data_IF_858068101345
#
_entry.id   IF_858068101345
#
_cell.length_a   1.000
_cell.length_b   1.000
_cell.length_c   1.000
_cell.angle_alpha   90.00
_cell.angle_beta   90.00
_cell.angle_gamma   90.00
#
_symmetry.space_group_name_H-M   'P 1'
#
loop_
_entity.id
_entity.type
_entity.pdbx_description
1 polymer ?
#
# COMPACT_ATOMS: atom_id res chain seq x y z
N UNK A 1 24.86 -25.21 25.38
CA UNK A 1 24.20 -24.47 24.24
C UNK A 1 25.67 -23.66 23.44
N UNK A 2 26.27 -24.40 22.30
CA UNK A 2 26.85 -24.13 21.41
C UNK A 2 26.54 -23.03 20.42
N UNK A 3 26.17 -21.54 20.23
CA UNK A 3 25.68 -20.97 19.25
C UNK A 3 26.52 -19.94 18.65
N UNK A 4 26.25 -19.75 17.69
CA UNK A 4 26.85 -18.68 16.78
C UNK A 4 26.32 -17.57 15.57
N UNK A 5 26.63 -16.28 16.74
CA UNK A 5 25.76 -15.24 15.78
C UNK A 5 26.99 -14.28 14.96
N UNK A 6 26.51 -14.27 13.77
CA UNK A 6 27.62 -13.47 12.85
C UNK A 6 26.43 -12.06 12.28
N UNK A 7 27.50 -11.23 12.13
CA UNK A 7 26.96 -9.92 11.31
C UNK A 7 27.05 -10.33 9.71
N UNK A 8 25.58 -9.72 9.16
CA UNK A 8 25.89 -10.41 7.66
C UNK A 8 26.64 -8.56 7.17
N UNK A 9 26.28 -7.57 7.94
CA UNK A 9 27.17 -6.59 7.16
C UNK A 9 29.01 -6.74 7.20
N UNK A 10 29.39 -7.59 8.13
CA UNK A 10 31.16 -8.24 8.06
C UNK A 10 31.15 -8.70 6.77
N UNK A 11 30.29 -10.00 6.81
CA UNK A 11 30.36 -10.87 5.48
C UNK A 11 30.22 -10.56 3.96
N UNK A 12 29.36 -9.42 4.08
CA UNK A 12 28.77 -8.58 2.40
C UNK A 12 28.36 -9.69 2.00
N UNK A 13 27.16 -10.37 2.26
CA UNK A 13 26.69 -11.08 1.33
C UNK A 13 25.64 -10.66 0.28
N UNK A 14 25.85 -10.89 -0.67
CA UNK A 14 24.46 -10.15 -2.08
C UNK A 14 23.38 -11.13 -1.55
N UNK A 15 22.18 -10.46 -2.79
CA UNK A 15 21.10 -11.00 -2.60
C UNK A 15 21.30 -12.50 -3.04
N UNK A 16 20.96 -14.02 -2.46
CA UNK A 16 21.17 -14.73 -3.36
C UNK A 16 20.61 -16.22 -1.98
N UNK A 17 21.07 -17.50 -2.95
CA UNK A 17 20.85 -18.53 -2.10
C UNK A 17 21.92 -18.77 -1.28
N UNK A 18 22.16 -19.28 0.23
CA UNK A 18 23.38 -19.86 0.72
C UNK A 18 23.32 -21.28 1.14
N UNK A 19 24.56 -22.10 0.90
CA UNK A 19 24.77 -23.41 2.29
C UNK A 19 25.43 -23.88 3.34
N UNK A 20 25.22 -23.91 4.28
CA UNK A 20 25.99 -24.19 5.08
C UNK A 20 26.09 -25.47 5.73
N UNK A 21 26.84 -25.64 6.12
CA UNK A 21 27.67 -26.83 7.40
C UNK A 21 28.41 -26.69 8.14
N UNK A 22 28.34 -27.74 9.03
CA UNK A 22 29.53 -27.41 10.32
C UNK A 22 30.35 -28.81 10.37
N UNK A 23 31.98 -28.70 10.56
CA UNK A 23 32.69 -29.68 11.06
C UNK A 23 33.22 -28.94 12.38
N UNK A 24 33.74 -30.16 13.00
CA UNK A 24 34.65 -29.84 14.15
C UNK A 24 36.13 -30.63 13.74
N UNK A 25 36.79 -29.75 14.77
CA UNK A 25 38.61 -30.02 14.31
C UNK A 25 38.73 -30.41 16.06
N UNK A 26 38.98 -31.43 16.58
CA UNK A 26 39.87 -32.03 17.77
C UNK A 26 41.25 -31.12 17.85
N UNK A 27 41.51 -31.95 19.14
CA UNK A 27 42.91 -31.28 19.44
C UNK A 27 44.47 -31.38 18.71
N UNK A 28 44.21 -32.64 17.88
CA UNK A 28 45.23 -32.84 16.92
C UNK A 28 45.00 -32.24 15.56
N UNK A 29 44.24 -31.48 15.18
CA UNK A 29 43.93 -31.24 14.15
C UNK A 29 43.20 -31.93 13.21
N UNK A 30 42.78 -32.86 13.60
CA UNK A 30 42.23 -34.09 12.59
C UNK A 30 40.52 -33.13 12.48
N UNK A 31 39.87 -33.33 11.24
CA UNK A 31 38.59 -32.59 10.71
C UNK A 31 37.65 -33.86 10.65
N UNK A 32 36.45 -33.52 11.71
CA UNK A 32 34.84 -34.62 10.93
C UNK A 32 34.75 -34.60 10.11
N UNK A 33 34.20 -35.10 9.03
CA UNK A 33 32.64 -35.10 8.27
C UNK A 33 31.54 -33.65 8.25
N UNK A 34 31.74 -33.34 7.35
CA UNK A 34 30.43 -32.08 7.44
C UNK A 34 29.31 -32.67 7.79
N UNK A 35 28.58 -31.83 8.53
CA UNK A 35 27.40 -31.89 8.78
C UNK A 35 26.15 -32.04 7.86
N UNK A 36 25.25 -32.55 7.57
CA UNK A 36 24.37 -32.24 6.68
C UNK A 36 24.24 -30.94 6.18
N UNK A 37 24.24 -30.70 4.91
CA UNK A 37 23.67 -29.23 4.59
C UNK A 37 22.32 -28.27 4.54
N UNK A 38 22.45 -27.27 5.56
CA UNK A 38 21.53 -26.75 5.39
C UNK A 38 21.36 -25.16 4.64
N UNK A 39 20.11 -24.20 4.25
CA UNK A 39 20.20 -23.57 3.45
C UNK A 39 19.80 -22.07 4.13
N UNK A 40 20.35 -21.02 3.67
CA UNK A 40 19.59 -19.41 3.97
C UNK A 40 19.17 -18.77 3.10
N UNK A 41 18.86 -17.80 3.05
CA UNK A 41 18.80 -16.75 1.94
C UNK A 41 19.55 -15.25 2.91
N UNK A 42 20.27 -14.59 2.23
CA UNK A 42 20.96 -13.53 2.42
C UNK A 42 19.53 -12.77 1.58
N UNK A 43 19.69 -10.93 1.69
CA UNK A 43 19.23 -10.29 1.37
C UNK A 43 19.54 -8.97 1.21
N UNK A 44 19.81 -8.02 0.32
CA UNK A 44 20.12 -6.74 0.92
C UNK A 44 19.03 -5.78 0.89
N UNK A 45 18.97 -5.55 2.42
CA UNK A 45 17.46 -4.77 2.89
C UNK A 45 16.42 -5.46 3.79
N UNK A 46 15.29 -4.94 3.74
CA UNK A 46 14.45 -6.01 4.61
C UNK A 46 13.10 -5.94 3.39
N UNK A 47 13.49 -7.40 3.07
CA UNK A 47 12.16 -8.33 1.94
C UNK A 47 11.09 -7.54 2.41
N UNK A 48 10.89 -6.65 3.47
CA UNK A 48 9.58 -6.08 3.40
C UNK A 48 8.91 -5.53 2.34
N UNK A 49 7.32 -6.23 1.86
CA UNK A 49 6.82 -5.66 1.01
C UNK A 49 5.73 -4.45 2.00
N UNK A 50 5.94 -3.20 1.66
CA UNK A 50 5.36 -2.29 2.21
C UNK A 50 4.11 -1.61 0.93
N UNK A 51 2.67 -2.22 1.59
CA UNK A 51 1.76 -1.36 1.07
C UNK A 51 2.02 0.34 1.60
N UNK A 52 1.93 1.26 0.91
CA UNK A 52 1.45 2.39 0.62
C UNK A 52 0.19 3.02 0.81
N UNK A 53 -0.16 2.84 -0.29
CA UNK A 53 -1.76 3.50 -0.66
C UNK A 53 -2.82 2.39 -1.01
N UNK A 54 -4.08 2.54 -0.49
CA UNK A 54 -4.43 3.42 0.69
C UNK A 54 -3.59 2.75 1.90
N UNK A 55 -4.05 3.89 2.91
CA UNK A 55 -3.81 3.78 4.53
C UNK A 55 -4.43 2.64 4.88
N UNK A 56 -4.31 2.15 5.95
CA UNK A 56 -5.09 1.03 6.57
C UNK A 56 -6.13 1.77 7.07
N UNK A 57 -7.62 1.05 7.22
CA UNK A 57 -8.73 1.73 7.44
C UNK A 57 -9.38 2.73 6.44
N UNK A 58 -8.67 2.87 5.00
CA UNK A 58 -8.90 4.17 4.22
C UNK A 58 -10.53 3.73 3.78
N UNK A 59 -11.25 4.88 3.70
CA UNK A 59 -12.83 4.93 3.33
C UNK A 59 -12.81 5.47 2.20
N UNK A 60 -13.75 4.89 1.04
CA UNK A 60 -14.01 5.81 -0.13
C UNK A 60 -15.45 5.31 -0.47
N UNK A 61 -16.45 6.35 -1.37
CA UNK A 61 -17.20 5.85 -1.93
C UNK A 61 -17.39 4.74 -3.28
N UNK A 62 -18.19 4.46 -3.24
CA UNK A 62 -18.22 3.35 -4.31
C UNK A 62 -18.28 3.73 -5.68
N UNK A 63 -18.42 5.09 -6.15
CA UNK A 63 -18.35 5.82 -7.15
C UNK A 63 -16.67 6.02 -7.74
N UNK A 64 -15.93 5.94 -6.49
CA UNK A 64 -14.73 6.51 -6.73
C UNK A 64 -13.64 5.14 -6.56
N UNK A 65 -14.08 3.88 -6.07
CA UNK A 65 -13.04 2.79 -5.90
C UNK A 65 -12.34 2.57 -7.27
N UNK A 66 -13.00 2.32 -8.26
CA UNK A 66 -12.08 2.04 -9.85
C UNK A 66 -10.83 3.14 -10.18
N UNK A 67 -11.10 4.86 -9.52
CA UNK A 67 -10.07 5.58 -9.78
C UNK A 67 -8.95 5.36 -8.40
N UNK A 68 -9.46 4.93 -6.94
CA UNK A 68 -8.47 4.22 -6.54
C UNK A 68 -7.38 3.60 -6.99
N UNK A 69 -6.25 4.33 -6.37
CA UNK A 69 -4.78 3.53 -6.29
C UNK A 69 -4.28 2.79 -5.34
N UNK A 70 -4.05 1.56 -5.45
CA UNK A 70 -3.26 0.86 -4.53
C UNK A 70 -1.91 0.43 -4.90
N UNK A 71 -1.23 1.24 -3.93
CA UNK A 71 0.33 1.43 -4.28
C UNK A 71 1.09 0.79 -3.02
N UNK A 72 2.66 0.10 -3.89
CA UNK A 72 3.14 -0.34 -2.57
C UNK A 72 4.72 -0.33 -2.83
N UNK A 73 5.69 -0.66 -2.41
CA UNK A 73 7.05 -0.53 -2.77
C UNK A 73 7.29 -2.26 -2.95
N UNK A 74 8.02 -2.29 -3.68
CA UNK A 74 8.52 -3.95 -4.03
C UNK A 74 10.17 -3.78 -3.95
N UNK A 75 10.51 -4.49 -2.68
CA UNK A 75 12.13 -4.57 -2.54
C UNK A 75 12.56 -5.97 -2.49
N UNK A 76 11.88 -6.75 -3.67
CA UNK A 76 11.77 -8.19 -3.95
C UNK A 76 12.75 -8.62 -4.76
N UNK A 77 13.81 -9.50 -5.11
CA UNK A 77 14.76 -9.97 -6.23
C UNK A 77 13.81 -10.35 -7.59
N UNK A 78 14.44 -10.28 -8.43
CA UNK A 78 13.33 -10.50 -9.64
C UNK A 78 13.04 -12.28 -9.40
N UNK A 79 13.24 -13.09 -8.75
CA UNK A 79 13.26 -14.54 -9.16
C UNK A 79 11.58 -14.41 -8.07
N UNK A 80 10.87 -13.16 -7.70
CA UNK A 80 10.04 -13.41 -7.02
C UNK A 80 9.06 -13.17 -7.42
N UNK A 81 7.59 -13.77 -7.87
CA UNK A 81 6.74 -12.91 -8.43
C UNK A 81 5.46 -13.16 -7.26
N UNK A 82 4.98 -11.75 -7.56
CA UNK A 82 4.24 -10.63 -6.35
C UNK A 82 2.71 -11.14 -7.04
N UNK A 83 1.58 -11.39 -6.29
CA UNK A 83 0.42 -11.40 -6.38
C UNK A 83 -0.28 -10.66 -5.58
N UNK A 84 -1.19 -9.43 -5.53
CA UNK A 84 -2.27 -8.49 -5.39
C UNK A 84 -3.76 -9.42 -5.18
N UNK A 85 -3.70 -9.45 -3.55
CA UNK A 85 -4.77 -9.86 -2.92
C UNK A 85 -5.57 -9.06 -2.18
N UNK A 86 -7.49 -9.30 -2.73
CA UNK A 86 -8.38 -8.90 -2.00
C UNK A 86 -9.34 -9.65 -1.58
N UNK A 87 -9.94 -9.29 -0.32
CA UNK A 87 -9.85 -10.18 0.42
C UNK A 87 -11.67 -9.53 0.88
N UNK A 88 -12.83 -10.10 1.00
CA UNK A 88 -13.71 -9.74 2.09
C UNK A 88 -13.88 -10.58 3.87
N UNK A 89 -12.76 -11.23 3.70
CA UNK A 89 -12.54 -11.62 5.22
C UNK A 89 -10.74 -11.48 5.54
N UNK A 90 -10.33 -11.06 6.99
CA UNK A 90 -9.37 -11.19 7.54
C UNK A 90 -8.26 -11.99 7.20
N UNK A 91 -8.67 -13.32 7.00
CA UNK A 91 -7.76 -14.19 7.12
C UNK A 91 -7.28 -14.19 5.46
N UNK A 92 -7.89 -13.79 4.68
CA UNK A 92 -7.76 -13.96 3.42
C UNK A 92 -8.12 -15.67 2.81
N UNK A 93 -9.20 -15.84 3.66
CA UNK A 93 -9.90 -17.33 3.36
C UNK A 93 -11.21 -17.03 1.97
N UNK A 94 -11.62 -15.84 2.24
CA UNK A 94 -12.65 -15.87 0.55
C UNK A 94 -11.75 -14.15 -0.29
N UNK A 95 -11.21 -14.80 -1.71
CA UNK A 95 -10.49 -13.97 -2.12
C UNK A 95 -11.89 -13.34 -3.05
N UNK A 96 -11.69 -12.46 -3.08
CA UNK A 96 -13.04 -11.45 -4.38
C UNK A 96 -11.92 -10.75 -5.57
N UNK A 97 -10.70 -10.68 -5.34
CA UNK A 97 -9.63 -10.13 -6.38
C UNK A 97 -8.55 -10.71 -5.91
N UNK A 98 -7.53 -10.87 -7.68
CA UNK A 98 -5.66 -11.41 -6.98
C UNK A 98 -5.69 -11.33 -8.48
N UNK A 99 -4.53 -10.51 -8.65
CA UNK A 99 -3.95 -10.23 -9.63
C UNK A 99 -2.15 -10.87 -9.62
N UNK A 100 -1.76 -11.23 -10.47
CA UNK A 100 -0.06 -11.35 -10.53
C UNK A 100 0.43 -10.12 -11.07
N UNK A 101 1.31 -8.96 -10.53
CA UNK A 101 1.61 -8.06 -10.89
C UNK A 101 3.62 -7.98 -10.77
N UNK A 102 3.62 -7.18 -11.86
CA UNK A 102 5.50 -6.77 -11.63
C UNK A 102 5.23 -5.27 -11.41
N UNK A 103 4.38 -4.56 -11.49
CA UNK A 103 3.95 -3.01 -10.94
C UNK A 103 4.22 -2.87 -9.41
N UNK A 104 4.35 -1.52 -9.42
CA UNK A 104 4.44 -0.96 -8.04
C UNK A 104 2.77 -0.23 -7.65
N UNK A 105 1.99 -0.86 -8.03
CA UNK A 105 0.75 -0.05 -8.19
C UNK A 105 -0.07 -0.76 -8.91
N UNK A 106 -1.49 -0.92 -9.16
CA UNK A 106 -2.62 -0.86 -9.60
C UNK A 106 -3.76 -0.35 -9.24
N UNK A 107 -4.96 -0.05 -10.23
CA UNK A 107 -6.51 0.44 -9.99
C UNK A 107 -7.45 -0.38 -10.81
N UNK A 108 -8.47 0.59 -10.78
CA UNK A 108 -9.64 -0.20 -11.75
C UNK A 108 -10.46 -1.16 -11.03
N UNK A 109 -10.48 -1.17 -9.94
CA UNK A 109 -11.02 -2.58 -9.11
C UNK A 109 -12.82 -1.97 -8.71
N UNK A 110 -13.49 -2.59 -9.14
CA UNK A 110 -15.07 -2.26 -9.20
C UNK A 110 -15.36 -3.28 -7.59
N UNK A 111 -15.79 -2.74 -6.54
CA UNK A 111 -16.87 -3.09 -5.56
C UNK A 111 -17.71 -2.57 -5.09
N UNK A 112 -18.70 -3.79 -4.36
CA UNK A 112 -19.40 -3.19 -3.75
C UNK A 112 -19.51 -2.74 -2.17
N UNK A 113 -20.31 -1.92 -1.64
CA UNK A 113 -20.06 -1.41 -0.61
C UNK A 113 -20.01 -2.30 0.89
N UNK A 114 -18.63 -2.20 1.68
CA UNK A 114 -18.51 -3.36 2.59
C UNK A 114 -17.37 -3.17 3.08
N UNK A 115 -16.82 -4.24 3.48
CA UNK A 115 -15.25 -4.15 4.24
C UNK A 115 -14.60 -5.41 3.79
N UNK A 116 -13.36 -4.80 3.18
CA UNK A 116 -12.08 -5.56 2.51
C UNK A 116 -10.78 -5.36 2.78
N UNK A 117 -9.98 -6.19 2.50
CA UNK A 117 -8.32 -6.59 3.13
C UNK A 117 -7.68 -6.93 2.04
N UNK A 118 -6.88 -6.15 1.74
CA UNK A 118 -5.57 -6.28 0.91
C UNK A 118 -4.21 -6.16 1.27
N UNK A 119 -3.63 -6.95 0.61
CA UNK A 119 -2.10 -7.62 0.93
C UNK A 119 -1.34 -8.09 -0.53
N UNK A 120 0.05 -8.10 -0.25
CA UNK A 120 0.58 -8.29 -1.39
C UNK A 120 1.27 -10.01 -0.77
N UNK A 121 1.03 -11.13 -1.65
CA UNK A 121 1.36 -12.23 -1.71
C UNK A 121 2.58 -12.51 -3.04
N UNK A 122 3.94 -12.46 -1.79
CA UNK A 122 5.13 -13.02 -3.09
C UNK A 122 5.73 -14.41 -2.58
N UNK A 123 5.94 -14.82 -3.90
CA UNK A 123 6.30 -16.06 -3.63
C UNK A 123 7.65 -16.46 -4.42
N UNK A 124 8.93 -17.05 -3.90
CA UNK A 124 10.02 -17.36 -5.07
C UNK A 124 9.49 -18.29 -6.11
N UNK A 125 10.25 -18.01 -7.24
CA UNK A 125 10.39 -19.03 -8.54
C UNK A 125 10.97 -20.08 -8.59
N UNK A 126 12.03 -20.16 -7.47
CA UNK A 126 13.39 -21.09 -7.74
C UNK A 126 12.93 -21.99 -6.54
N UNK A 127 12.21 -21.31 -5.22
CA UNK A 127 12.56 -21.62 -4.18
C UNK A 127 11.15 -21.77 -3.10
N UNK A 128 11.03 -22.53 -2.00
CA UNK A 128 9.60 -22.54 -1.60
C UNK A 128 9.80 -21.01 -0.31
N UNK A 129 10.29 -19.71 -0.58
CA UNK A 129 10.04 -19.21 0.31
C UNK A 129 8.56 -17.91 0.15
N UNK A 130 8.10 -17.66 0.80
CA UNK A 130 7.00 -16.80 0.60
C UNK A 130 7.51 -15.75 1.67
N UNK A 131 6.84 -14.53 1.03
CA UNK A 131 6.47 -12.93 1.46
C UNK A 131 5.04 -12.57 2.02
N UNK A 132 4.72 -12.58 2.78
CA UNK A 132 3.01 -11.75 2.81
C UNK A 132 3.17 -10.30 3.46
N UNK A 133 2.74 -9.27 2.71
CA UNK A 133 2.66 -7.85 3.11
C UNK A 133 1.74 -7.92 4.83
N UNK A 134 1.73 -7.04 5.24
CA UNK A 134 0.52 -6.80 6.94
C UNK A 134 -0.74 -6.59 5.60
N UNK A 135 -1.79 -7.15 6.33
CA UNK A 135 -2.85 -6.62 5.67
C UNK A 135 -3.40 -5.11 5.64
N UNK A 136 -3.86 -4.59 4.95
CA UNK A 136 -5.11 -3.11 5.07
C UNK A 136 -6.65 -3.66 5.06
N UNK A 137 -6.80 -2.54 5.66
CA UNK A 137 -8.03 -2.91 5.83
C UNK A 137 -8.30 -1.05 4.65
N UNK A 138 -9.66 -2.12 4.14
CA UNK A 138 -10.51 -1.16 3.07
C UNK A 138 -11.92 -0.82 3.07
N UNK A 139 -12.39 0.50 2.96
CA UNK A 139 -14.01 0.30 3.42
C UNK A 139 -14.59 0.91 2.06
N UNK A 140 -15.28 0.38 1.71
CA UNK A 140 -16.57 0.55 0.42
C UNK A 140 -17.51 1.22 1.80
N UNK A 141 -18.07 2.38 1.14
CA UNK A 141 -19.48 3.60 1.37
C UNK A 141 -19.84 3.47 0.33
N UNK A 142 -21.49 3.25 0.62
CA UNK A 142 -22.83 3.13 -0.05
C UNK A 142 -22.50 4.23 -1.25
N UNK A 143 -22.86 5.23 -0.57
CA UNK A 143 -22.39 6.91 -0.65
C UNK A 143 -22.04 7.66 0.68
N UNK A 144 -21.15 8.43 -0.07
CA UNK A 144 -20.99 10.10 1.25
C UNK A 144 -22.06 10.68 0.19
N UNK A 145 -22.61 11.09 1.22
CA UNK A 145 -23.06 12.56 0.99
C UNK A 145 -22.31 13.82 0.74
N UNK A 146 -22.43 14.35 -0.35
CA UNK A 146 -21.99 15.88 -1.29
C UNK A 146 -22.46 17.03 0.01
N UNK A 147 -21.51 17.92 -0.16
CA UNK A 147 -21.73 19.14 0.53
C UNK A 147 -22.97 19.52 -0.46
N UNK A 148 -23.62 20.22 0.53
CA UNK A 148 -24.93 21.06 -0.47
C UNK A 148 -24.09 22.40 -0.27
N UNK A 149 -23.68 23.57 -1.37
CA UNK A 149 -23.17 24.94 -1.74
C UNK A 149 -24.38 26.16 -0.91
N UNK A 150 -24.06 26.69 -0.33
CA UNK A 150 -24.48 27.82 0.55
C UNK A 150 -24.38 28.98 -0.70
N UNK A 151 -22.89 29.29 -0.23
CA UNK A 151 -22.37 30.51 -1.30
C UNK A 151 -21.31 30.29 -2.59
N UNK A 152 -20.95 30.99 -3.18
CA UNK A 152 -22.23 32.04 -3.96
C UNK A 152 -23.29 31.35 -4.24
N UNK A 153 -24.40 32.19 -4.90
CA UNK A 153 -25.61 31.61 -5.34
C UNK A 153 -24.82 30.87 -7.14
N UNK A 154 -25.73 30.33 -7.81
CA UNK A 154 -25.54 30.15 -9.08
C UNK A 154 -26.03 31.77 -10.13
N UNK A 155 -24.76 31.80 -10.47
CA UNK A 155 -24.56 32.68 -11.70
C UNK A 155 -24.31 33.87 -11.22
N UNK A 156 -23.42 33.57 -9.88
CA UNK A 156 -22.59 35.02 -8.57
C UNK A 156 -21.49 35.81 -9.76
N UNK A 157 -21.56 36.76 -9.47
CA UNK A 157 -20.31 37.42 -10.76
C UNK A 157 -19.27 37.97 -9.24
N UNK A 158 -18.32 37.86 -9.56
CA UNK A 158 -17.31 37.52 -8.58
C UNK A 158 -16.69 39.23 -8.92
N UNK A 159 -16.29 40.56 -8.53
CA UNK A 159 -15.76 41.48 -9.09
C UNK A 159 -14.21 42.11 -8.31
N UNK A 160 -13.22 42.39 -8.60
CA UNK A 160 -11.58 42.54 -8.64
C UNK A 160 -11.90 43.25 -6.87
N UNK A 161 -12.80 44.09 -6.79
CA UNK A 161 -13.01 45.53 -5.22
C UNK A 161 -14.08 44.88 -4.12
N UNK A 162 -14.91 43.42 -4.35
CA UNK A 162 -15.87 43.01 -3.60
C UNK A 162 -15.35 41.53 -2.96
N UNK A 163 -14.85 41.49 -1.67
CA UNK A 163 -14.83 40.21 -1.04
C UNK A 163 -15.81 38.94 -1.95
N UNK A 164 -15.21 37.49 -2.55
CA UNK A 164 -16.13 36.84 -3.00
C UNK A 164 -15.77 35.62 -1.79
N UNK A 165 -16.76 35.04 -0.86
CA UNK A 165 -16.23 33.83 -0.30
C UNK A 165 -17.49 32.81 -0.99
N UNK A 166 -17.07 32.02 -0.58
CA UNK A 166 -17.47 30.62 -0.61
C UNK A 166 -17.98 29.41 0.64
N UNK A 167 -19.07 28.96 0.57
CA UNK A 167 -18.91 28.19 1.92
C UNK A 167 -20.68 27.00 1.55
N UNK A 168 -20.86 26.12 2.43
CA UNK A 168 -21.47 24.86 2.22
C UNK A 168 -21.60 24.72 3.67
N UNK A 169 -22.98 23.30 3.18
CA UNK A 169 -23.04 22.40 4.70
C UNK A 169 -22.42 21.83 4.89
N UNK A 170 -22.19 21.79 6.43
CA UNK A 170 -21.45 20.69 7.19
C UNK A 170 -21.38 19.06 6.73
N UNK A 171 -20.66 18.34 6.17
CA UNK A 171 -21.48 17.48 6.32
C UNK A 171 -20.54 16.01 7.66
N UNK A 172 -21.68 15.60 7.98
CA UNK A 172 -21.30 14.82 9.18
C UNK A 172 -20.05 13.54 8.68
N UNK A 173 -19.18 13.50 10.26
CA UNK A 173 -17.99 12.34 9.61
C UNK A 173 -16.79 13.16 8.64
N UNK A 174 -17.06 14.45 8.19
CA UNK A 174 -16.29 15.02 7.26
C UNK A 174 -14.57 15.53 7.96
N UNK A 175 -13.58 15.08 8.01
CA UNK A 175 -12.59 15.69 8.56
C UNK A 175 -11.80 16.70 7.83
N UNK A 176 -11.79 17.06 6.71
CA UNK A 176 -11.64 18.11 6.16
C UNK A 176 -12.35 18.20 4.36
N UNK A 177 -12.23 19.13 3.65
CA UNK A 177 -13.19 19.50 2.29
C UNK A 177 -11.77 19.59 1.20
N UNK A 178 -12.11 19.32 0.44
CA UNK A 178 -11.32 19.11 -1.07
C UNK A 178 -12.23 20.49 -1.91
N UNK A 179 -11.40 21.40 -1.71
CA UNK A 179 -12.37 23.09 -2.48
C UNK A 179 -11.00 23.18 -3.41
N UNK A 180 -12.14 22.97 -5.17
CA UNK A 180 -11.01 23.26 -6.27
C UNK A 180 -12.03 24.26 -7.15
N UNK A 181 -11.42 24.95 -7.92
CA UNK A 181 -11.80 25.99 -9.02
C UNK A 181 -11.39 25.36 -10.34
N UNK A 182 -12.60 25.44 -11.27
CA UNK A 182 -12.30 24.90 -12.16
C UNK A 182 -12.39 26.01 -13.40
N UNK A 183 -11.99 26.36 -14.37
CA UNK A 183 -12.57 26.98 -15.64
C UNK A 183 -12.89 26.27 -16.87
N UNK A 184 -14.44 26.91 -16.98
CA UNK A 184 -15.23 26.10 -18.10
C UNK A 184 -14.41 25.69 -18.72
N UNK A 185 -14.77 24.19 -19.47
CA UNK A 185 -14.20 23.09 -20.54
C UNK A 185 -12.57 22.83 -19.84
N UNK A 186 -12.09 22.98 -18.75
CA UNK A 186 -11.16 22.30 -18.32
C UNK A 186 -11.12 21.62 -17.49
N UNK A 187 -10.59 20.08 -17.29
CA UNK A 187 -10.00 19.24 -16.30
C UNK A 187 -9.56 19.55 -15.30
N UNK A 188 -8.64 20.48 -15.42
CA UNK A 188 -7.65 20.73 -14.24
C UNK A 188 -8.12 21.71 -13.69
N UNK A 189 -8.16 21.61 -12.17
CA UNK A 189 -8.29 23.13 -11.76
C UNK A 189 -7.79 24.40 -11.68
N UNK A 190 -8.21 25.47 -11.49
CA UNK A 190 -7.04 26.80 -11.26
C UNK A 190 -6.47 26.89 -9.87
N UNK A 191 -7.16 26.31 -9.06
CA UNK A 191 -6.79 26.46 -7.46
C UNK A 191 -7.46 25.24 -6.69
N UNK A 192 -6.55 24.37 -5.93
CA UNK A 192 -7.51 23.71 -5.46
C UNK A 192 -6.89 23.70 -4.14
N UNK A 193 -7.52 23.42 -2.76
CA UNK A 193 -6.95 23.15 -1.77
C UNK A 193 -7.88 22.71 -0.32
N UNK A 194 -7.23 22.06 0.92
CA UNK A 194 -7.72 21.50 1.69
C UNK A 194 -8.24 22.19 2.95
N UNK A 195 -9.95 22.45 3.07
CA UNK A 195 -10.53 23.64 3.75
C UNK A 195 -10.92 22.64 5.14
N UNK A 196 -10.35 23.15 6.42
CA UNK A 196 -10.64 22.51 7.23
C UNK A 196 -12.37 22.96 8.17
N UNK A 197 -12.67 23.93 7.50
CA UNK A 197 -14.18 24.01 7.77
C UNK A 197 -15.17 24.40 6.98
N UNK A 198 -16.25 24.54 6.67
CA UNK A 198 -17.17 25.33 5.76
C UNK A 198 -17.23 26.21 4.89
N UNK A 199 -16.27 27.15 4.64
CA UNK A 199 -16.08 28.46 4.34
C UNK A 199 -14.51 28.79 3.80
N UNK A 200 -15.03 29.48 2.19
CA UNK A 200 -13.00 30.05 1.64
C UNK A 200 -13.79 31.10 1.64
N UNK A 201 -12.54 32.58 2.11
CA UNK A 201 -12.58 33.68 1.39
C UNK A 201 -11.62 34.37 0.71
#
# INVERSE_FOLDING_TARGET
ENYFSFDPKKIKLEDGKYFWSVSYVDSEGNVSESSETSVFYAMKGSPEQHTIEPVDGYRVAQSLVPDTKFTWKRNLPENFETVFELSSEKDFSRLIYSEKTSSSGMRGINLKPGIYFWRLNSKSTTDDIKMVSSAKTFIVLDSLEAPELKNPGSKAVARESVPFSFSWNEVEDADFYKFSIYRAGKKVPVFEDNVYGTEVD
#
